data_IF_657036042778
#
_entry.id   IF_657036042778
#
_cell.length_a   1.000
_cell.length_b   1.000
_cell.length_c   1.000
_cell.angle_alpha   90.00
_cell.angle_beta   90.00
_cell.angle_gamma   90.00
#
_symmetry.space_group_name_H-M   'P 1'
#
loop_
_entity.id
_entity.type
_entity.pdbx_description
1 polymer ?
#
# COMPACT_ATOMS: atom_id res chain seq x y z
N UNK A 1 -6.70 38.23 1.63
CA UNK A 1 -5.87 37.32 1.01
C UNK A 1 -6.26 36.08 1.47
N UNK A 2 -7.31 34.85 1.90
CA UNK A 2 -7.28 34.03 2.32
C UNK A 2 -5.46 33.02 1.84
N UNK A 3 -5.20 32.43 3.39
CA UNK A 3 -3.98 31.72 2.65
C UNK A 3 -4.36 30.22 2.32
N UNK A 4 -4.31 29.78 1.20
CA UNK A 4 -4.49 28.63 1.09
C UNK A 4 -3.69 27.70 1.75
N UNK A 5 -3.74 27.27 2.36
CA UNK A 5 -3.25 25.81 3.95
C UNK A 5 -3.45 25.11 2.66
N UNK A 6 -2.28 24.33 1.87
CA UNK A 6 -2.62 23.37 1.12
C UNK A 6 -2.77 21.60 2.24
N UNK A 7 -2.86 20.84 1.13
CA UNK A 7 -2.82 19.56 2.15
C UNK A 7 -1.45 19.02 2.88
N UNK A 8 -1.85 18.66 4.19
CA UNK A 8 -0.33 18.10 4.81
C UNK A 8 -0.93 17.29 5.48
N UNK A 9 0.41 16.15 5.20
CA UNK A 9 -0.57 14.43 5.84
C UNK A 9 -0.63 15.05 7.13
N UNK A 10 -1.49 13.96 8.16
CA UNK A 10 -1.45 13.85 9.34
C UNK A 10 -0.57 13.17 9.80
N UNK A 11 -0.85 11.83 9.56
CA UNK A 11 0.17 10.88 9.26
C UNK A 11 0.99 10.23 8.29
N UNK A 12 2.17 10.12 8.80
CA UNK A 12 3.56 9.75 7.62
C UNK A 12 3.64 8.85 7.40
N UNK A 13 3.22 8.39 6.23
CA UNK A 13 3.82 6.82 5.74
C UNK A 13 4.83 6.56 5.91
N UNK A 14 5.25 5.09 6.63
CA UNK A 14 6.63 4.29 6.38
C UNK A 14 6.81 3.80 4.83
N UNK A 15 7.39 3.87 4.68
CA UNK A 15 7.62 2.38 3.17
C UNK A 15 8.71 1.60 3.83
N UNK A 16 8.31 0.23 3.25
CA UNK A 16 9.55 -1.03 3.31
C UNK A 16 9.46 -1.68 1.82
N UNK A 17 10.29 -2.06 1.27
CA UNK A 17 10.45 -3.53 0.34
C UNK A 17 10.48 -4.57 0.66
N UNK A 18 9.30 -5.15 0.10
CA UNK A 18 9.08 -7.07 0.25
C UNK A 18 9.63 -7.78 -1.12
N UNK A 19 10.08 -8.67 -1.07
CA UNK A 19 10.43 -9.72 -1.90
C UNK A 19 9.35 -10.66 -2.05
N UNK A 20 8.40 -10.85 -3.55
CA UNK A 20 7.07 -11.75 -3.66
C UNK A 20 7.37 -11.96 -4.90
N UNK A 21 7.74 -13.22 -4.99
CA UNK A 21 7.13 -13.59 -6.23
C UNK A 21 8.00 -13.60 -7.14
N UNK A 22 9.27 -12.98 -6.99
CA UNK A 22 10.32 -12.65 -8.27
C UNK A 22 10.52 -11.05 -8.03
N UNK A 23 9.20 -10.14 -7.48
CA UNK A 23 9.30 -8.70 -8.01
C UNK A 23 10.36 -8.24 -6.74
N UNK A 24 10.51 -7.05 -5.82
CA UNK A 24 10.52 -6.35 -5.05
C UNK A 24 9.34 -5.29 -4.93
N UNK A 25 8.23 -5.51 -3.78
CA UNK A 25 7.62 -4.71 -3.79
C UNK A 25 7.95 -3.36 -3.16
N UNK A 26 6.97 -1.98 -3.51
CA UNK A 26 7.26 -0.85 -1.93
C UNK A 26 5.81 -1.25 -1.40
N UNK A 27 5.89 -1.43 -0.27
CA UNK A 27 4.67 -1.24 0.76
C UNK A 27 5.12 0.36 1.68
N UNK A 28 3.88 0.66 1.37
CA UNK A 28 3.51 2.11 2.10
C UNK A 28 2.58 1.35 3.54
N UNK A 29 2.76 1.71 4.59
CA UNK A 29 2.30 1.57 5.53
C UNK A 29 1.91 2.64 6.76
N UNK A 30 1.08 2.96 7.34
CA UNK A 30 0.13 3.51 7.98
C UNK A 30 0.13 3.55 10.07
N UNK A 31 0.25 4.28 10.83
CA UNK A 31 -0.02 3.66 11.91
C UNK A 31 0.49 2.89 12.77
N UNK A 32 -0.20 2.45 13.77
CA UNK A 32 0.76 1.11 14.64
C UNK A 32 -0.23 -0.31 14.67
N UNK A 33 0.92 -0.94 14.47
CA UNK A 33 0.89 -2.21 13.78
C UNK A 33 0.16 -3.48 14.78
N UNK A 34 -0.06 -2.54 16.00
CA UNK A 34 -1.33 -2.86 17.04
C UNK A 34 -2.71 -2.69 16.83
N UNK A 35 -2.96 -2.21 16.19
CA UNK A 35 -4.13 -1.68 15.87
C UNK A 35 -5.06 -2.48 14.74
N UNK A 36 -5.99 -2.70 14.85
CA UNK A 36 -6.74 -3.69 13.65
C UNK A 36 -6.43 -3.02 12.24
N UNK A 37 -5.83 -4.47 11.26
CA UNK A 37 -5.11 -4.09 9.79
C UNK A 37 -5.92 -3.72 9.15
N UNK A 38 -5.58 -2.35 7.83
CA UNK A 38 -6.48 -2.76 6.51
C UNK A 38 -5.64 -2.83 5.50
N UNK A 39 -5.92 -3.31 4.66
CA UNK A 39 -4.99 -3.86 3.05
C UNK A 39 -5.63 -2.74 1.95
N UNK A 40 -5.23 -1.97 1.96
CA UNK A 40 -5.83 -0.95 0.91
C UNK A 40 -5.06 -1.47 -0.74
N UNK A 41 -6.18 -1.65 -1.67
CA UNK A 41 -5.40 -1.89 -3.02
C UNK A 41 -5.51 -1.27 -4.09
N UNK A 42 -4.67 -0.42 -4.43
CA UNK A 42 -5.01 0.23 -5.46
C UNK A 42 -5.93 -0.53 -6.78
N UNK A 43 -6.13 0.98 -8.07
CA UNK A 43 -6.67 -0.01 -9.36
C UNK A 43 -5.47 0.84 -10.03
N UNK A 44 -5.96 0.75 -11.95
CA UNK A 44 -5.11 0.97 -12.46
C UNK A 44 -4.42 2.29 -12.87
N UNK A 45 -3.54 2.74 -13.16
CA UNK A 45 -3.14 4.22 -12.81
C UNK A 45 -2.88 4.69 -11.70
N UNK A 46 -2.52 3.86 -10.61
CA UNK A 46 -2.44 4.72 -9.43
C UNK A 46 -1.35 3.63 -8.81
N UNK A 47 -1.18 4.39 -7.26
CA UNK A 47 -0.05 3.72 -6.55
C UNK A 47 -0.56 3.34 -4.66
N UNK A 48 0.13 3.01 -4.10
CA UNK A 48 -0.48 2.50 -2.72
C UNK A 48 -0.43 3.82 -2.07
N UNK A 49 0.71 5.03 -2.01
CA UNK A 49 0.95 5.89 -1.71
C UNK A 49 -0.17 7.24 -1.80
N UNK A 50 -0.80 7.18 -2.86
CA UNK A 50 -2.03 7.55 -3.08
C UNK A 50 -3.29 7.59 -1.87
N UNK A 51 -3.36 6.59 -0.99
CA UNK A 51 -4.58 6.36 -0.09
C UNK A 51 -3.97 7.42 1.13
N UNK A 52 -2.59 8.40 1.05
CA UNK A 52 -2.39 9.41 2.55
C UNK A 52 -3.94 9.94 2.56
N UNK A 53 -4.45 10.56 1.95
CA UNK A 53 -5.58 11.17 2.05
C UNK A 53 -6.89 10.34 2.75
N UNK A 54 -6.76 9.28 2.30
CA UNK A 54 -8.11 8.13 2.85
C UNK A 54 -7.61 7.73 4.12
N UNK A 55 -6.26 7.71 4.09
CA UNK A 55 -5.89 7.32 5.88
C UNK A 55 -6.37 8.03 6.75
N UNK A 56 -5.45 9.52 6.27
CA UNK A 56 -5.96 10.37 6.99
C UNK A 56 -7.61 10.94 7.68
N UNK A 57 -8.43 10.63 6.44
CA UNK A 57 -10.13 10.91 7.25
C UNK A 57 -10.59 9.78 7.54
N UNK A 58 -9.53 8.56 8.10
CA UNK A 58 -10.33 7.40 8.98
C UNK A 58 -10.60 7.94 10.40
N UNK A 59 -11.68 7.05 10.83
CA UNK A 59 -12.57 7.79 12.12
C UNK A 59 -11.59 7.41 13.42
N UNK A 60 -10.81 6.59 13.31
CA UNK A 60 -10.33 5.63 14.38
C UNK A 60 -8.50 5.47 14.31
N UNK A 61 -8.06 4.88 15.04
CA UNK A 61 -6.99 3.90 14.43
C UNK A 61 -6.63 3.06 13.82
N UNK A 62 -5.90 2.97 12.53
CA UNK A 62 -5.40 1.62 12.33
C UNK A 62 -4.54 1.49 11.72
N UNK A 63 -3.94 0.09 11.61
CA UNK A 63 -2.70 0.03 10.97
C UNK A 63 -3.44 -0.28 9.44
N UNK A 64 -2.87 0.66 8.47
CA UNK A 64 -3.21 0.35 7.07
C UNK A 64 -1.74 -0.37 6.45
N UNK A 65 -1.62 -0.98 5.16
CA UNK A 65 -0.90 -1.67 4.53
C UNK A 65 -1.26 -1.20 3.10
N UNK A 66 -0.71 -0.80 2.40
CA UNK A 66 -0.90 -0.20 0.92
C UNK A 66 0.42 -0.86 0.33
N UNK A 67 0.09 -1.83 -0.73
CA UNK A 67 1.23 -2.32 -1.57
C UNK A 67 1.21 -1.63 -3.18
N UNK A 68 2.73 -1.44 -3.66
CA UNK A 68 2.52 -0.72 -4.85
C UNK A 68 2.13 -1.90 -6.03
N UNK A 69 1.10 -1.91 -6.69
CA UNK A 69 1.47 -3.08 -7.23
C UNK A 69 2.33 -3.99 -8.71
N UNK A 70 2.37 -4.86 -8.77
CA UNK A 70 3.74 -5.11 -9.72
C UNK A 70 3.54 -4.40 -10.87
N UNK A 71 4.93 -3.79 -11.22
CA UNK A 71 5.36 -3.00 -12.50
C UNK A 71 4.13 -1.19 -11.71
N UNK A 72 3.77 -1.01 -10.65
CA UNK A 72 3.11 -0.03 -10.44
C UNK A 72 4.00 0.65 -9.31
N UNK A 73 3.73 1.62 -9.71
CA UNK A 73 4.71 2.64 -8.09
C UNK A 73 6.14 3.11 -8.23
N UNK A 74 7.04 2.04 -7.08
CA UNK A 74 8.01 1.84 -6.58
C UNK A 74 8.49 0.48 -6.49
N UNK A 75 7.36 -0.37 -7.10
CA UNK A 75 7.58 -1.82 -7.45
C UNK A 75 8.28 -2.33 -8.75
N UNK A 76 9.18 -3.13 -8.50
CA UNK A 76 9.50 -3.43 -9.48
C UNK A 76 9.10 -3.40 -11.05
N UNK A 77 10.05 -3.23 -11.97
CA UNK A 77 9.19 -3.47 -13.38
C UNK A 77 8.78 -5.03 -13.50
N UNK A 78 7.61 -4.93 -14.65
CA UNK A 78 7.14 -5.96 -15.13
C UNK A 78 7.44 -6.32 -16.15
N UNK A 79 8.15 -7.10 -16.53
CA UNK A 79 8.90 -7.61 -17.92
C UNK A 79 7.34 -8.26 -19.09
N UNK A 80 6.43 -8.92 -17.83
CA UNK A 80 6.08 -9.84 -18.40
C UNK A 80 4.61 -9.05 -18.79
N UNK A 81 3.17 -9.96 -18.83
CA UNK A 81 2.28 -9.42 -18.94
C UNK A 81 1.41 -9.46 -17.26
N UNK A 82 0.17 -8.09 -17.57
CA UNK A 82 -0.67 -7.76 -16.54
C UNK A 82 -1.82 -8.38 -16.19
N UNK A 83 -1.49 -10.13 -16.01
CA UNK A 83 -2.37 -11.15 -15.89
C UNK A 83 -3.42 -10.94 -14.38
N UNK A 84 -4.62 -10.74 -14.49
CA UNK A 84 -5.18 -10.60 -12.66
C UNK A 84 -5.20 -11.28 -11.98
N UNK A 85 -4.47 -12.90 -12.70
CA UNK A 85 -4.29 -14.06 -11.13
C UNK A 85 -2.93 -13.54 -10.65
N UNK A 86 -2.32 -13.02 -11.23
CA UNK A 86 -0.62 -12.78 -10.73
C UNK A 86 -1.38 -11.50 -9.53
N UNK A 87 -1.98 -10.26 -9.53
CA UNK A 87 -1.95 -10.31 -8.73
C UNK A 87 -2.78 -10.61 -7.20
N UNK A 88 -3.60 -11.79 -7.38
CA UNK A 88 -4.26 -12.70 -6.46
C UNK A 88 -2.88 -13.19 -5.80
N UNK A 89 -2.53 -14.13 -6.59
CA UNK A 89 -1.27 -14.39 -5.92
C UNK A 89 -0.15 -13.66 -5.41
N UNK A 90 -0.02 -12.33 -5.47
CA UNK A 90 1.10 -11.53 -4.92
C UNK A 90 0.36 -11.05 -3.64
N UNK A 91 -1.07 -10.95 -3.28
CA UNK A 91 -1.89 -10.82 -2.49
C UNK A 91 -1.36 -11.64 -1.71
N UNK A 92 -1.48 -12.51 -1.71
CA UNK A 92 -1.68 -13.89 -1.22
C UNK A 92 -0.36 -14.50 -0.44
N UNK A 93 0.87 -14.22 -1.34
CA UNK A 93 2.34 -13.96 -0.81
C UNK A 93 2.80 -12.70 0.20
N UNK A 94 2.02 -11.67 0.09
CA UNK A 94 2.30 -10.14 0.33
C UNK A 94 1.56 -11.08 2.26
N UNK A 95 0.11 -11.61 2.27
CA UNK A 95 -0.36 -11.82 3.33
C UNK A 95 0.10 -12.57 4.46
N UNK A 96 0.64 -13.84 3.65
CA UNK A 96 1.48 -14.86 4.02
C UNK A 96 2.51 -14.29 4.79
N UNK A 97 3.27 -13.60 3.97
CA UNK A 97 4.33 -12.38 4.55
C UNK A 97 4.66 -11.48 5.73
N UNK A 98 3.46 -11.02 6.13
CA UNK A 98 2.53 -10.27 6.90
C UNK A 98 1.87 -10.68 8.04
N UNK A 99 2.15 -12.01 8.37
CA UNK A 99 1.01 -12.70 9.16
C UNK A 99 -0.13 -12.68 9.70
N UNK A 100 -0.48 -12.54 8.47
CA UNK A 100 -1.96 -11.61 8.63
C UNK A 100 -2.44 -12.57 8.28
N UNK A 101 -2.64 -14.07 8.95
CA UNK A 101 -3.28 -15.15 8.34
C UNK A 101 -4.83 -15.32 10.05
N UNK A 102 -5.93 -15.09 9.43
CA UNK A 102 -7.09 -14.91 10.33
C UNK A 102 -7.44 -16.08 11.44
#
# INVERSE_FOLDING_TARGET
MSGNSGYCPRIAARTRQLRLRGATYEIHEWGDTSQPTIIMLHGWGDCGGSFQFTVDALQRDWHVIAPDWRGFGDTSHNDGSYWFPDYLADLDALLDTLDVTG
#
